data_IF_345610640899
#
_entry.id   IF_345610640899
#
_cell.length_a   1.000
_cell.length_b   1.000
_cell.length_c   1.000
_cell.angle_alpha   90.00
_cell.angle_beta   90.00
_cell.angle_gamma   90.00
#
_symmetry.space_group_name_H-M   'P 1'
#
loop_
_entity.id
_entity.type
_entity.pdbx_description
1 polymer ?
#
# COMPACT_ATOMS: atom_id res chain seq x y z
N UNK A 1 -1.22 11.44 12.68
CA UNK A 1 -1.01 12.25 11.32
C UNK A 1 -0.47 11.22 10.37
N UNK A 2 -0.04 10.89 9.20
CA UNK A 2 0.40 9.86 8.13
C UNK A 2 0.93 10.78 7.31
N UNK A 3 1.87 10.61 6.77
CA UNK A 3 2.73 11.55 5.51
C UNK A 3 2.96 10.21 4.43
N UNK A 4 2.41 10.31 2.90
CA UNK A 4 2.71 9.58 2.41
C UNK A 4 4.55 9.34 2.10
N UNK A 5 4.78 8.22 2.02
CA UNK A 5 6.53 8.22 1.89
C UNK A 5 6.82 7.32 0.53
N UNK A 6 5.98 6.72 0.39
CA UNK A 6 6.24 5.63 -1.22
C UNK A 6 4.68 5.06 -2.03
N UNK A 7 4.81 5.19 -3.11
CA UNK A 7 3.08 5.30 -3.85
C UNK A 7 2.67 3.64 -4.44
N UNK A 8 1.60 2.76 -4.80
CA UNK A 8 1.65 1.79 -5.13
C UNK A 8 0.45 2.56 -6.15
N UNK A 9 0.07 1.08 -7.24
CA UNK A 9 0.15 1.24 -8.67
C UNK A 9 -2.14 1.36 -8.23
N UNK A 10 -3.03 2.27 -8.62
CA UNK A 10 -4.12 2.22 -8.70
C UNK A 10 -4.37 3.60 -7.20
N UNK A 11 -3.47 4.53 -7.15
CA UNK A 11 -2.93 5.80 -6.16
C UNK A 11 -3.37 5.23 -4.60
N UNK A 12 -2.69 3.98 -4.47
CA UNK A 12 -2.44 3.15 -2.84
C UNK A 12 -1.46 4.32 -2.79
N UNK A 13 -1.08 4.21 -0.90
CA UNK A 13 -0.13 4.67 -0.64
C UNK A 13 0.98 3.76 0.42
N UNK A 14 2.02 4.22 0.58
CA UNK A 14 2.53 3.78 1.72
C UNK A 14 2.82 5.24 2.93
N UNK A 15 2.11 4.89 3.95
CA UNK A 15 2.55 6.23 4.76
C UNK A 15 3.02 5.81 6.46
N UNK A 16 3.34 6.82 6.67
CA UNK A 16 4.66 6.53 7.98
C UNK A 16 3.61 7.75 8.69
N UNK A 17 3.25 6.86 10.37
CA UNK A 17 2.81 7.82 11.42
C UNK A 17 3.61 8.17 11.72
N UNK A 18 3.68 9.92 12.01
CA UNK A 18 4.86 10.04 12.90
C UNK A 18 4.30 10.92 14.28
N UNK A 19 3.25 11.19 14.62
CA UNK A 19 2.26 11.74 15.62
C UNK A 19 1.66 10.21 16.34
N UNK A 20 1.83 10.74 17.61
CA UNK A 20 0.86 9.58 18.87
C UNK A 20 1.67 7.96 19.14
N UNK A 21 1.01 7.59 20.09
CA UNK A 21 1.30 6.26 19.79
C UNK A 21 1.55 5.15 19.08
N UNK A 22 1.25 5.52 17.78
CA UNK A 22 1.99 4.92 16.54
C UNK A 22 3.25 5.59 16.28
N UNK A 23 3.83 6.42 16.23
CA UNK A 23 4.81 7.18 15.76
C UNK A 23 5.88 6.21 15.54
N UNK A 24 6.32 6.30 14.02
CA UNK A 24 7.05 4.89 13.44
C UNK A 24 7.09 4.10 12.81
N UNK A 25 5.56 3.88 12.59
CA UNK A 25 5.05 2.88 12.17
C UNK A 25 4.62 3.00 10.59
N UNK A 26 4.31 2.28 10.11
CA UNK A 26 4.48 2.07 8.42
C UNK A 26 3.21 1.29 7.98
N UNK A 27 2.24 2.38 7.08
CA UNK A 27 1.17 1.41 6.70
C UNK A 27 0.32 1.33 5.28
N UNK A 28 -0.06 0.80 4.97
CA UNK A 28 -0.61 0.35 3.55
C UNK A 28 -2.02 1.19 3.56
N UNK A 29 -2.12 2.41 2.54
CA UNK A 29 -3.53 2.82 2.57
C UNK A 29 -3.84 2.32 1.56
N UNK A 30 -4.92 1.70 1.29
CA UNK A 30 -5.96 1.66 0.29
C UNK A 30 -6.92 2.53 0.06
N UNK A 31 -6.56 3.19 -1.10
CA UNK A 31 -8.17 4.25 -1.85
C UNK A 31 -9.54 4.28 -1.95
N UNK A 32 -8.84 2.58 -2.46
CA UNK A 32 -10.51 2.34 -2.76
C UNK A 32 -11.06 1.35 -1.70
N UNK A 33 -10.76 0.66 -0.79
CA UNK A 33 -11.35 0.34 0.25
C UNK A 33 -12.19 1.36 1.01
N UNK A 34 -13.49 0.72 0.87
CA UNK A 34 -15.18 1.50 1.66
C UNK A 34 -14.97 1.46 3.18
N UNK A 35 -15.25 3.36 3.08
CA UNK A 35 -15.00 3.56 4.27
C UNK A 35 -15.71 3.53 5.22
N UNK A 36 -16.90 2.34 5.26
CA UNK A 36 -17.83 2.04 5.70
C UNK A 36 -17.32 0.21 6.04
N UNK A 37 -17.00 -0.66 6.78
CA UNK A 37 -17.26 -2.22 6.88
C UNK A 37 -17.79 -2.55 7.83
N UNK A 38 -18.99 -3.38 7.79
CA UNK A 38 -19.50 -4.07 8.89
C UNK A 38 -20.20 -2.95 9.42
N UNK A 39 -21.21 -1.95 8.82
CA UNK A 39 -21.24 -0.98 9.58
C UNK A 39 -20.21 0.03 10.41
N UNK A 40 -19.19 -0.17 10.44
CA UNK A 40 -18.12 0.65 11.32
C UNK A 40 -16.65 1.09 10.18
N UNK A 41 -16.69 2.37 10.52
CA UNK A 41 -15.73 3.29 9.88
C UNK A 41 -14.51 2.80 9.73
N UNK A 42 -13.80 2.85 8.08
CA UNK A 42 -12.55 2.10 8.26
C UNK A 42 -11.81 3.08 7.63
N UNK A 43 -10.58 3.43 8.06
CA UNK A 43 -9.44 4.33 7.55
C UNK A 43 -9.04 3.80 6.44
N UNK A 44 -8.96 2.48 5.96
CA UNK A 44 -8.35 1.94 4.60
C UNK A 44 -6.81 1.78 4.58
N UNK A 45 -6.36 1.58 6.28
CA UNK A 45 -5.03 1.79 6.57
C UNK A 45 -4.86 0.07 7.06
N UNK A 46 -3.73 -0.56 7.02
CA UNK A 46 -3.22 -1.42 6.89
C UNK A 46 -2.13 -1.60 7.62
N UNK A 47 -1.46 -2.14 8.73
CA UNK A 47 -0.08 -1.94 9.30
C UNK A 47 0.70 -3.36 8.53
N UNK A 48 1.54 -2.61 8.04
CA UNK A 48 3.20 -3.10 7.19
C UNK A 48 3.97 -3.07 7.98
N UNK A 49 4.11 -2.49 8.99
CA UNK A 49 5.66 -2.66 10.01
C UNK A 49 5.40 -1.43 11.11
N UNK A 50 6.25 -2.17 12.28
CA UNK A 50 5.72 -1.39 13.76
C UNK A 50 6.94 -0.54 13.64
N UNK A 51 7.96 -0.33 12.97
CA UNK A 51 9.14 0.77 12.67
C UNK A 51 9.71 0.83 11.58
N UNK A 52 9.86 2.00 11.16
CA UNK A 52 10.73 2.54 9.88
C UNK A 52 11.78 1.56 9.46
N UNK A 53 12.25 1.03 10.18
CA UNK A 53 13.71 0.74 10.28
C UNK A 53 13.15 -0.94 9.75
N UNK A 54 12.27 -1.76 10.54
CA UNK A 54 11.59 -2.53 10.42
C UNK A 54 11.07 -2.78 8.81
N UNK A 55 10.23 -1.82 8.16
CA UNK A 55 9.54 -1.55 7.14
C UNK A 55 11.45 -1.80 6.23
N UNK A 56 12.57 -0.72 6.38
CA UNK A 56 13.29 -1.19 5.36
C UNK A 56 14.05 -2.35 5.39
N UNK A 57 14.40 -3.27 6.41
CA UNK A 57 14.89 -4.17 6.31
C UNK A 57 14.45 -5.39 5.64
N UNK A 58 12.85 -5.49 5.09
CA UNK A 58 12.46 -5.57 4.87
C UNK A 58 12.18 -5.99 3.18
N UNK A 59 12.83 -4.91 2.67
CA UNK A 59 12.34 -4.56 1.32
C UNK A 59 13.26 -4.98 0.40
N UNK A 60 12.90 -5.85 -0.49
CA UNK A 60 13.80 -6.79 -1.38
C UNK A 60 13.52 -6.18 -2.82
N UNK A 61 14.61 -6.43 -3.78
CA UNK A 61 14.67 -6.33 -4.72
C UNK A 61 13.68 -7.31 -6.26
N UNK A 62 12.93 -6.65 -6.57
CA UNK A 62 11.90 -7.15 -7.56
C UNK A 62 13.15 -8.03 -8.66
N UNK A 63 13.44 -8.87 -8.16
CA UNK A 63 13.83 -9.83 -9.67
C UNK A 63 13.04 -9.80 -11.07
N UNK A 64 13.72 -8.78 -12.00
CA UNK A 64 12.97 -8.40 -13.17
C UNK A 64 12.86 -9.96 -13.94
N UNK A 65 11.75 -10.91 -13.53
CA UNK A 65 11.38 -11.88 -14.67
C UNK A 65 11.83 -11.44 -15.84
N UNK A 66 12.55 -11.81 -16.91
CA UNK A 66 12.27 -10.97 -18.09
C UNK A 66 11.93 -11.94 -19.02
N UNK A 67 10.83 -13.32 -18.46
CA UNK A 67 9.98 -14.03 -18.97
C UNK A 67 9.05 -12.38 -20.04
N UNK A 68 8.78 -12.68 -20.98
CA UNK A 68 7.75 -11.92 -21.98
C UNK A 68 6.09 -11.85 -21.00
N UNK A 69 6.31 -10.49 -20.42
CA UNK A 69 4.69 -10.49 -19.92
C UNK A 69 3.88 -10.76 -20.86
N UNK A 70 3.44 -11.94 -20.47
CA UNK A 70 1.83 -12.56 -21.38
C UNK A 70 0.80 -11.56 -21.44
N UNK A 71 0.80 -10.31 -22.03
CA UNK A 71 -0.37 -9.62 -22.22
C UNK A 71 -1.22 -10.31 -23.08
N UNK A 72 -2.57 -10.35 -22.31
CA UNK A 72 -3.76 -11.01 -22.88
C UNK A 72 -4.76 -9.68 -23.50
N UNK A 73 -4.77 -9.55 -24.27
CA UNK A 73 -5.20 -8.28 -25.26
C UNK A 73 -6.51 -8.72 -25.52
N UNK A 74 -7.11 -8.32 -24.78
CA UNK A 74 -9.10 -7.98 -25.11
C UNK A 74 -9.69 -7.08 -25.89
N UNK A 75 -9.82 -7.17 -26.72
CA UNK A 75 -10.43 -6.35 -27.51
C UNK A 75 -11.93 -6.35 -27.15
N UNK A 76 -12.58 -5.14 -26.82
CA UNK A 76 -13.46 -4.95 -26.62
C UNK A 76 -14.31 -4.18 -27.91
N UNK A 77 -15.46 -5.21 -28.67
CA UNK A 77 -15.68 -4.50 -29.90
C UNK A 77 -16.94 -3.94 -29.02
N UNK A 78 -17.43 -2.54 -29.70
CA UNK A 78 -18.91 -2.09 -29.19
C UNK A 78 -19.66 -1.64 -30.50
#
# INVERSE_FOLDING_TARGET
LWIPIGCSSGGNQICLCIKGNKKGSVWFWNHEMDPIINNKPSSGLTLIASSFNEFISKLEKEEVDNSPSKAISISLDF
#
